data_IF_577390379828
#
_entry.id   IF_577390379828
#
_cell.length_a   1.000
_cell.length_b   1.000
_cell.length_c   1.000
_cell.angle_alpha   90.00
_cell.angle_beta   90.00
_cell.angle_gamma   90.00
#
_symmetry.space_group_name_H-M   'P 1'
#
loop_
_entity.id
_entity.type
_entity.pdbx_description
1 polymer ?
#
# COMPACT_ATOMS: atom_id res chain seq x y z
N UNK A 1 -12.59 0.32 -9.89
CA UNK A 1 -11.63 0.73 -8.30
C UNK A 1 -12.53 0.68 -7.25
N UNK A 2 -12.36 -0.15 -6.16
CA UNK A 2 -12.96 -0.12 -4.93
C UNK A 2 -13.13 1.26 -4.36
N UNK A 3 -14.01 1.47 -3.88
CA UNK A 3 -14.98 2.37 -3.01
C UNK A 3 -14.18 3.03 -1.57
N UNK A 4 -13.41 3.44 -1.74
CA UNK A 4 -12.94 4.36 -0.16
C UNK A 4 -13.77 4.20 0.72
N UNK A 5 -14.69 4.35 0.89
CA UNK A 5 -15.85 4.60 1.82
C UNK A 5 -16.18 3.15 2.60
N UNK A 6 -16.20 2.06 1.51
CA UNK A 6 -16.71 0.91 1.71
C UNK A 6 -15.77 -0.09 2.82
N UNK A 7 -14.74 0.05 2.04
CA UNK A 7 -13.77 -0.97 2.71
C UNK A 7 -12.88 -0.51 3.92
N UNK A 8 -12.55 0.46 3.82
CA UNK A 8 -11.28 1.30 4.55
C UNK A 8 -11.50 2.19 5.66
N UNK A 9 -13.25 2.29 5.73
CA UNK A 9 -13.93 3.72 6.84
C UNK A 9 -13.29 5.13 6.85
N UNK A 10 -12.53 5.39 5.61
CA UNK A 10 -11.63 6.86 5.44
C UNK A 10 -12.76 7.56 4.13
N UNK A 11 -12.66 8.51 4.46
CA UNK A 11 -13.45 9.96 3.85
C UNK A 11 -12.19 10.26 2.73
N UNK A 12 -12.56 11.17 2.08
CA UNK A 12 -11.92 11.76 1.03
C UNK A 12 -10.83 12.76 1.68
N UNK A 13 -11.24 13.31 2.55
CA UNK A 13 -10.65 14.28 3.09
C UNK A 13 -9.73 13.56 3.77
N UNK A 14 -9.84 12.50 4.69
CA UNK A 14 -8.82 11.46 5.32
C UNK A 14 -7.55 10.80 4.56
N UNK A 15 -8.01 10.58 2.87
CA UNK A 15 -7.22 9.77 1.85
C UNK A 15 -6.57 11.37 1.84
N UNK A 16 -7.46 12.46 1.41
CA UNK A 16 -6.24 13.47 0.70
C UNK A 16 -5.64 14.55 1.77
N UNK A 17 -5.44 14.24 3.35
CA UNK A 17 -4.78 14.08 3.85
C UNK A 17 -3.88 13.55 3.77
N UNK A 18 -3.71 12.38 3.84
CA UNK A 18 -3.11 11.29 4.30
C UNK A 18 -1.85 11.43 2.56
N UNK A 19 -2.54 11.30 1.87
CA UNK A 19 -1.69 11.35 0.44
C UNK A 19 -0.69 12.98 0.48
N UNK A 20 -1.49 14.52 1.02
CA UNK A 20 -0.36 15.16 1.56
C UNK A 20 0.89 14.71 2.66
N UNK A 21 0.39 14.24 3.85
CA UNK A 21 1.47 13.87 4.74
C UNK A 21 2.42 13.09 4.22
N UNK A 22 2.26 11.98 2.88
CA UNK A 22 3.41 11.77 2.46
C UNK A 22 3.93 11.97 1.14
N UNK A 23 3.89 13.17 0.57
CA UNK A 23 3.97 14.44 -0.43
C UNK A 23 3.61 13.90 -1.63
N UNK A 24 2.53 13.29 -1.65
CA UNK A 24 1.75 12.45 -3.30
C UNK A 24 2.52 11.59 -3.61
N UNK A 25 3.54 10.75 -2.62
CA UNK A 25 4.29 9.74 -3.12
C UNK A 25 4.01 8.38 -2.29
N UNK A 26 4.29 6.94 -3.24
CA UNK A 26 4.24 5.61 -2.23
C UNK A 26 5.00 5.81 -1.14
N UNK A 27 4.23 5.41 -0.19
CA UNK A 27 5.08 5.27 1.58
C UNK A 27 5.98 4.12 1.20
N UNK A 28 6.41 3.42 0.35
CA UNK A 28 7.34 1.96 0.73
C UNK A 28 8.08 2.27 -0.63
N UNK A 29 8.03 2.98 -1.95
CA UNK A 29 8.92 3.24 -2.76
C UNK A 29 8.91 4.64 -2.90
N UNK A 30 8.51 5.59 -2.92
CA UNK A 30 8.95 7.23 -2.86
C UNK A 30 8.45 7.43 -4.00
N UNK A 31 8.12 6.98 -5.37
CA UNK A 31 7.80 7.07 -6.26
C UNK A 31 6.34 7.31 -6.46
N UNK A 32 5.56 8.20 -7.62
CA UNK A 32 4.95 8.88 -7.81
C UNK A 32 4.13 7.71 -8.39
N UNK A 33 2.91 7.94 -8.57
CA UNK A 33 2.22 7.17 -9.10
C UNK A 33 1.28 7.83 -10.39
N UNK A 34 1.37 7.42 -11.41
CA UNK A 34 0.95 8.51 -12.52
C UNK A 34 -0.44 7.66 -13.28
N UNK A 35 -1.51 9.59 -13.34
CA UNK A 35 -2.68 8.66 -14.22
C UNK A 35 -3.51 7.89 -13.24
N UNK A 36 -3.31 7.71 -11.83
CA UNK A 36 -4.38 7.02 -10.77
C UNK A 36 -3.47 7.39 -9.21
N UNK A 37 -4.55 7.36 -8.35
CA UNK A 37 -5.05 7.25 -7.27
C UNK A 37 -3.39 6.52 -6.53
N UNK A 38 -2.82 6.84 -5.69
CA UNK A 38 -2.64 5.40 -4.66
C UNK A 38 -3.36 4.72 -4.27
N UNK A 39 -2.65 3.62 -4.15
CA UNK A 39 -4.15 2.34 -3.20
C UNK A 39 -3.64 2.76 -1.67
N UNK A 40 -4.70 2.46 -0.78
CA UNK A 40 -4.94 2.62 0.77
C UNK A 40 -4.42 1.06 0.94
N UNK A 41 -2.75 1.01 1.77
CA UNK A 41 -2.71 -0.30 2.19
C UNK A 41 -3.01 -0.28 3.77
N UNK A 42 -2.98 -1.53 3.65
CA UNK A 42 -3.71 -1.85 5.38
C UNK A 42 -3.47 -2.97 6.38
N UNK A 43 -3.40 -3.40 7.25
CA UNK A 43 -2.74 -4.57 7.61
C UNK A 43 -4.29 -5.64 7.51
N UNK A 44 -4.31 -6.81 6.56
CA UNK A 44 -4.87 -7.81 6.49
C UNK A 44 -5.83 -8.30 8.10
N UNK A 45 -4.71 -8.51 8.73
CA UNK A 45 -5.37 -8.80 10.06
C UNK A 45 -5.69 -7.92 11.37
N UNK A 46 -5.50 -6.71 11.13
CA UNK A 46 -6.37 -5.57 12.04
C UNK A 46 -6.95 -4.57 11.62
N UNK A 47 -7.06 -4.59 9.98
CA UNK A 47 -7.47 -3.68 9.68
C UNK A 47 -6.78 -2.26 9.46
N UNK A 48 -5.92 -1.94 10.57
CA UNK A 48 -5.37 -0.95 10.53
C UNK A 48 -4.64 -0.05 8.97
N UNK A 49 -4.95 0.94 8.94
CA UNK A 49 -4.47 1.77 7.72
C UNK A 49 -2.80 1.62 7.87
N UNK A 50 -1.79 1.28 6.79
CA UNK A 50 -0.73 1.37 6.69
C UNK A 50 0.10 2.90 6.24
N UNK A 51 -0.64 2.94 5.10
CA UNK A 51 -0.23 3.77 4.25
C UNK A 51 -0.68 4.05 2.98
N UNK A 52 -0.42 5.06 1.78
CA UNK A 52 -0.68 4.77 0.38
C UNK A 52 0.52 4.02 -0.32
N UNK A 53 -0.08 3.15 -1.40
CA UNK A 53 1.01 2.81 -2.11
C UNK A 53 0.59 3.06 -3.41
N UNK A 54 2.02 2.92 -4.29
CA UNK A 54 1.74 3.02 -5.58
C UNK A 54 1.06 1.75 -6.21
N UNK A 55 0.44 1.23 -7.52
CA UNK A 55 -0.11 0.00 -7.49
C UNK A 55 0.61 -1.49 -7.51
N UNK A 56 1.84 -0.75 -8.04
CA UNK A 56 3.19 -2.16 -7.92
C UNK A 56 3.02 -2.52 -6.65
N UNK A 57 3.80 -1.78 -5.92
CA UNK A 57 3.85 -1.52 -4.12
C UNK A 57 3.02 -2.49 -3.43
N UNK A 58 1.39 -2.03 -3.76
CA UNK A 58 0.92 -2.78 -3.11
C UNK A 58 -0.04 -4.27 -3.63
N UNK A 59 0.37 -4.27 -4.68
CA UNK A 59 0.06 -5.91 -4.89
C UNK A 59 1.44 -6.46 -4.33
N UNK A 60 2.62 -6.26 -4.66
CA UNK A 60 3.35 -7.45 -4.10
C UNK A 60 3.20 -7.37 -3.04
N UNK A 61 3.12 -6.50 -2.02
CA UNK A 61 2.88 -6.31 -0.73
C UNK A 61 1.68 -7.33 -0.66
N UNK A 62 0.74 -7.27 -1.27
CA UNK A 62 -0.26 -8.32 -0.88
C UNK A 62 -0.08 -9.51 -1.25
N UNK A 63 0.73 -9.82 -2.68
CA UNK A 63 1.05 -11.23 -2.79
C UNK A 63 2.02 -11.42 -1.63
N UNK A 64 3.28 -10.55 -1.16
CA UNK A 64 4.14 -11.88 0.19
C UNK A 64 3.30 -12.13 1.18
N UNK A 65 1.89 -11.55 1.25
CA UNK A 65 1.21 -12.02 2.64
C UNK A 65 0.46 -12.53 2.56
N UNK A 66 -0.47 -12.58 1.62
CA UNK A 66 -1.21 -13.84 1.24
C UNK A 66 -0.46 -15.33 1.05
N UNK A 67 0.67 -15.09 0.94
CA UNK A 67 1.69 -16.52 0.86
C UNK A 67 2.58 -16.49 2.11
N UNK A 68 2.28 -15.82 2.52
CA UNK A 68 2.86 -15.74 4.27
C UNK A 68 4.22 -16.06 3.92
N UNK A 69 5.02 -15.23 2.75
CA UNK A 69 6.19 -15.65 2.08
C UNK A 69 7.06 -15.13 3.16
N UNK A 70 8.23 -15.60 3.84
CA UNK A 70 9.11 -14.67 4.82
C UNK A 70 10.27 -13.51 4.05
N UNK A 71 10.39 -12.36 4.32
CA UNK A 71 10.72 -11.23 3.65
C UNK A 71 12.77 -11.63 3.79
N UNK A 72 13.01 -12.70 5.10
CA UNK A 72 14.28 -12.75 5.07
C UNK A 72 14.50 -14.34 3.78
N UNK A 73 13.59 -14.96 3.57
CA UNK A 73 13.67 -16.29 2.35
C UNK A 73 13.62 -15.70 0.76
N UNK A 74 12.64 -14.27 0.81
CA UNK A 74 12.73 -14.00 -0.63
C UNK A 74 14.31 -12.85 -0.72
N UNK A 75 14.54 -12.14 0.30
CA UNK A 75 16.11 -11.47 0.01
C UNK A 75 17.29 -12.57 -0.03
N UNK A 76 17.41 -14.08 0.40
CA UNK A 76 18.18 -14.83 0.32
C UNK A 76 18.35 -15.08 -0.88
N UNK A 77 17.33 -15.19 -1.67
CA UNK A 77 16.98 -15.90 -2.84
C UNK A 77 17.43 -14.76 -4.25
N UNK A 78 17.31 -13.64 -3.86
CA UNK A 78 17.48 -12.69 -4.47
C UNK A 78 18.98 -12.11 -4.46
N UNK A 79 19.70 -12.32 -3.61
CA UNK A 79 21.25 -12.36 -3.05
C UNK A 79 22.30 -13.45 -3.82
N UNK A 80 21.55 -14.72 -4.43
CA UNK A 80 21.75 -15.83 -5.16
C UNK A 80 22.42 -15.24 -6.82
#
# INVERSE_FOLDING_TARGET
GRLLNRQYNMTLDEYDKLAEHQNNVCLLCGELEVGRRLAVDHNHKTGKIRGLLCQRCNCCIGFIESKNLPIKDIQKYLEK
#
